data_IF_088903140802
#
_entry.id   IF_088903140802
#
_cell.length_a   1.000
_cell.length_b   1.000
_cell.length_c   1.000
_cell.angle_alpha   90.00
_cell.angle_beta   90.00
_cell.angle_gamma   90.00
#
_symmetry.space_group_name_H-M   'P 1'
#
loop_
_entity.id
_entity.type
_entity.pdbx_description
1 polymer ?
#
# COMPACT_ATOMS: atom_id res chain seq x y z
N UNK A 1 -16.16 -10.02 11.09
CA UNK A 1 -15.63 -9.31 9.49
C UNK A 1 -16.66 -8.33 9.66
N UNK A 2 -17.59 -8.45 9.37
CA UNK A 2 -18.79 -7.79 9.23
C UNK A 2 -19.09 -6.58 9.92
N UNK A 3 -18.83 -6.76 11.10
CA UNK A 3 -18.26 -5.50 12.39
C UNK A 3 -17.60 -4.81 12.06
N UNK A 4 -15.92 -5.42 11.79
CA UNK A 4 -14.93 -4.68 11.74
C UNK A 4 -14.94 -3.89 10.49
N UNK A 5 -15.63 -4.31 8.67
CA UNK A 5 -15.77 -3.64 7.88
C UNK A 5 -16.58 -2.43 8.43
N UNK A 6 -18.03 -2.49 8.74
CA UNK A 6 -18.96 -1.30 9.27
C UNK A 6 -18.32 -0.18 10.00
N UNK A 7 -17.67 -0.96 11.45
CA UNK A 7 -16.86 0.29 12.01
C UNK A 7 -15.40 0.71 10.96
N UNK A 8 -14.15 0.30 10.76
CA UNK A 8 -13.60 0.85 9.78
C UNK A 8 -14.27 1.71 9.04
N UNK A 9 -15.59 2.05 8.29
CA UNK A 9 -16.51 2.74 7.92
C UNK A 9 -16.60 3.84 8.17
N UNK A 10 -17.53 3.81 9.70
CA UNK A 10 -17.41 4.89 10.54
C UNK A 10 -16.38 5.53 11.15
N UNK A 11 -15.22 4.97 10.92
CA UNK A 11 -13.97 5.27 11.69
C UNK A 11 -13.20 6.31 10.62
N UNK A 12 -13.45 5.92 9.86
CA UNK A 12 -13.08 6.75 8.14
C UNK A 12 -13.76 8.34 8.11
N UNK A 13 -15.07 7.70 8.10
CA UNK A 13 -16.16 8.59 7.51
C UNK A 13 -15.94 9.85 8.70
N UNK A 14 -16.39 9.64 10.05
CA UNK A 14 -15.95 10.67 11.00
C UNK A 14 -14.25 11.24 11.45
N UNK A 15 -13.35 10.98 10.38
CA UNK A 15 -12.09 10.92 10.37
C UNK A 15 -11.74 11.48 8.92
N UNK A 16 -12.63 12.31 8.44
CA UNK A 16 -12.00 12.62 6.72
C UNK A 16 -10.88 12.99 6.56
N UNK A 17 -10.11 14.11 8.03
CA UNK A 17 -9.22 14.53 7.77
C UNK A 17 -7.70 13.78 7.43
N UNK A 18 -7.77 12.69 7.95
CA UNK A 18 -6.85 11.64 7.68
C UNK A 18 -6.64 11.36 5.70
N UNK A 19 -7.40 11.38 5.10
CA UNK A 19 -6.90 11.41 3.62
C UNK A 19 -6.72 12.76 3.32
N UNK A 20 -6.39 14.03 3.57
CA UNK A 20 -5.97 14.69 3.40
C UNK A 20 -4.70 15.15 2.87
N UNK A 21 -3.59 14.72 3.45
CA UNK A 21 -2.48 14.25 3.58
C UNK A 21 -1.70 13.16 1.75
N UNK A 22 -2.58 12.48 1.72
CA UNK A 22 -2.60 11.78 0.76
C UNK A 22 -2.95 12.52 -0.79
N UNK A 23 -3.83 13.38 -1.22
CA UNK A 23 -4.05 14.44 -2.03
C UNK A 23 -2.45 15.44 -2.38
N UNK A 24 -1.72 16.25 -0.98
CA UNK A 24 -0.81 15.98 -1.42
C UNK A 24 0.48 15.95 -1.84
N UNK A 25 0.70 14.40 -1.16
CA UNK A 25 1.64 13.45 -1.45
C UNK A 25 1.29 13.46 -3.08
N UNK A 26 0.29 12.85 -3.63
CA UNK A 26 0.16 12.98 -4.94
C UNK A 26 0.27 13.22 -6.01
N UNK A 27 0.39 15.05 -6.02
CA UNK A 27 0.80 16.39 -6.25
C UNK A 27 2.07 16.08 -6.70
N UNK A 28 2.85 16.38 -5.21
CA UNK A 28 4.05 16.04 -5.15
C UNK A 28 4.55 14.80 -5.54
N UNK A 29 4.09 13.90 -5.61
CA UNK A 29 5.08 12.73 -6.47
C UNK A 29 5.10 12.23 -7.44
N UNK A 30 4.10 12.66 -8.28
CA UNK A 30 3.64 13.31 -9.58
C UNK A 30 4.21 14.04 -10.19
N UNK A 31 5.00 15.36 -9.28
CA UNK A 31 6.22 16.02 -10.03
C UNK A 31 7.10 15.95 -10.05
N UNK A 32 7.82 15.21 -8.98
CA UNK A 32 8.97 14.08 -8.93
C UNK A 32 9.37 13.12 -9.11
N UNK A 33 7.88 12.44 -9.88
CA UNK A 33 8.32 11.05 -10.60
C UNK A 33 8.63 11.59 -12.11
N UNK A 34 7.63 12.97 -12.07
CA UNK A 34 7.62 13.21 -13.77
C UNK A 34 9.20 14.10 -14.20
N UNK A 35 9.59 14.69 -13.25
CA UNK A 35 11.03 15.38 -13.30
C UNK A 35 12.17 14.20 -13.36
N UNK A 36 11.76 13.28 -12.85
CA UNK A 36 12.95 11.43 -13.10
C UNK A 36 12.95 11.33 -14.51
N UNK A 37 11.64 11.47 -14.58
CA UNK A 37 11.58 10.16 -16.16
C UNK A 37 12.29 11.68 -17.41
N UNK A 38 12.23 12.33 -17.33
CA UNK A 38 12.71 13.49 -18.10
C UNK A 38 14.28 13.75 -17.72
N UNK A 39 15.07 12.96 -17.15
CA UNK A 39 16.30 13.30 -16.84
C UNK A 39 16.99 12.14 -17.50
N UNK A 40 18.37 12.85 -18.56
CA UNK A 40 18.96 12.25 -19.35
C UNK A 40 20.49 11.81 -18.58
N UNK A 41 20.33 12.42 -17.56
CA UNK A 41 21.52 12.57 -16.99
C UNK A 41 21.57 11.51 -15.89
N UNK A 42 22.36 10.39 -15.42
CA UNK A 42 22.79 9.63 -14.38
C UNK A 42 22.64 9.88 -12.98
N UNK A 43 23.57 11.23 -12.56
CA UNK A 43 23.52 11.45 -11.58
C UNK A 43 21.91 12.27 -11.00
N UNK A 44 21.71 13.28 -11.62
CA UNK A 44 20.30 14.40 -11.74
C UNK A 44 19.47 12.69 -11.31
N UNK A 45 19.05 11.59 -12.40
CA UNK A 45 17.99 10.80 -12.00
C UNK A 45 18.23 10.06 -10.87
N UNK A 46 19.55 9.82 -10.52
CA UNK A 46 20.08 8.91 -8.91
C UNK A 46 19.57 9.51 -7.65
N UNK A 47 19.45 11.04 -7.91
CA UNK A 47 18.78 12.21 -6.81
C UNK A 47 17.53 12.38 -7.00
N UNK A 48 16.76 12.20 -8.13
CA UNK A 48 15.73 12.24 -7.78
C UNK A 48 15.07 11.24 -7.53
N UNK A 49 15.90 9.61 -7.68
CA UNK A 49 14.95 8.43 -7.57
C UNK A 49 15.22 8.27 -5.81
N UNK A 50 16.23 8.80 -4.98
CA UNK A 50 16.59 8.39 -3.86
C UNK A 50 15.39 9.88 -3.28
N UNK A 51 15.61 10.72 -3.74
CA UNK A 51 14.42 12.28 -3.61
C UNK A 51 13.08 11.23 -3.06
N UNK A 52 12.18 10.34 -4.18
CA UNK A 52 11.33 9.53 -4.31
C UNK A 52 11.12 8.57 -3.45
N UNK A 53 11.64 7.76 -3.02
CA UNK A 53 12.31 7.21 -1.83
C UNK A 53 12.12 7.69 -0.33
N UNK A 54 12.58 9.05 -0.34
CA UNK A 54 12.44 9.54 0.43
C UNK A 54 11.07 10.16 1.42
N UNK A 55 10.78 10.73 0.07
CA UNK A 55 9.72 11.51 -0.04
C UNK A 55 8.15 10.82 0.21
N UNK A 56 8.33 9.35 -0.13
CA UNK A 56 7.33 8.25 -0.11
C UNK A 56 7.56 7.89 1.75
N UNK A 57 8.77 7.57 2.18
CA UNK A 57 9.16 7.57 3.28
C UNK A 57 8.46 8.27 4.31
N UNK A 58 8.36 9.67 4.01
CA UNK A 58 7.68 10.76 4.76
C UNK A 58 6.37 10.87 4.88
N UNK A 59 6.06 10.42 3.83
CA UNK A 59 4.52 10.16 3.98
C UNK A 59 3.79 8.87 4.72
N UNK A 60 4.14 7.80 4.19
CA UNK A 60 4.24 6.47 5.00
C UNK A 60 4.26 6.58 6.40
N UNK A 61 5.39 7.04 6.81
CA UNK A 61 5.70 7.51 8.26
C UNK A 61 4.80 8.50 9.17
N UNK A 62 4.20 9.30 8.70
CA UNK A 62 3.31 10.53 9.22
C UNK A 62 1.88 10.19 9.10
N UNK A 63 1.30 8.95 8.00
CA UNK A 63 0.32 9.04 7.39
C UNK A 63 -0.36 7.77 8.23
N UNK A 64 0.36 6.32 8.56
CA UNK A 64 0.39 5.43 9.17
C UNK A 64 0.08 5.86 10.83
N UNK A 65 1.31 6.68 11.34
CA UNK A 65 0.74 7.48 12.75
C UNK A 65 -0.33 7.85 12.52
N UNK A 66 -0.86 8.99 11.68
CA UNK A 66 -1.84 9.41 12.04
C UNK A 66 -2.82 8.50 11.80
N UNK A 67 -3.06 7.07 11.07
CA UNK A 67 -4.47 6.27 11.26
C UNK A 67 -4.14 5.39 12.42
N UNK A 68 -3.36 5.52 13.25
CA UNK A 68 -2.79 4.42 14.79
C UNK A 68 -3.66 5.38 15.67
N UNK A 69 -3.37 6.81 15.57
CA UNK A 69 -4.02 8.11 16.59
C UNK A 69 -5.45 7.75 16.07
N UNK A 70 -5.90 7.94 14.85
CA UNK A 70 -7.57 7.74 14.30
C UNK A 70 -7.94 6.30 15.51
N UNK A 71 -7.51 5.39 15.18
CA UNK A 71 -7.74 4.44 16.11
C UNK A 71 -7.80 4.24 17.51
N UNK A 72 -6.99 5.29 17.88
CA UNK A 72 -6.97 5.52 19.44
C UNK A 72 -7.72 6.35 19.79
N UNK A 73 -8.20 7.47 18.74
CA UNK A 73 -9.17 8.77 19.28
C UNK A 73 -10.60 7.64 19.02
N UNK A 74 -10.67 6.81 18.36
CA UNK A 74 -12.10 6.30 18.02
C UNK A 74 -12.39 5.25 19.52
N UNK A 75 -11.17 4.42 20.36
CA UNK A 75 -11.22 3.62 21.31
C UNK A 75 -11.82 4.96 22.68
N UNK A 76 -11.54 5.66 22.73
CA UNK A 76 -11.40 6.88 23.66
C UNK A 76 -12.96 7.81 23.26
N UNK A 77 -13.55 7.73 21.84
CA UNK A 77 -14.90 8.04 21.50
C UNK A 77 -15.57 7.00 22.01
N UNK A 78 -15.29 5.85 21.91
CA UNK A 78 -16.50 4.64 22.42
C UNK A 78 -16.37 4.33 24.04
N UNK A 79 -15.38 4.67 24.59
CA UNK A 79 -15.50 5.28 25.74
C UNK A 79 -16.22 6.01 26.63
N UNK A 80 -16.87 7.03 25.58
CA UNK A 80 -17.41 8.18 26.11
C UNK A 80 -16.43 9.73 27.02
N UNK A 81 -15.35 9.24 26.69
CA UNK A 81 -14.40 9.99 26.98
C UNK A 81 -14.27 11.99 26.39
N UNK A 82 -15.30 11.98 25.46
CA UNK A 82 -15.49 13.38 25.22
C UNK A 82 -17.04 13.97 25.86
N UNK A 83 -17.02 15.65 26.41
CA UNK A 83 -17.77 15.75 27.03
C UNK A 83 -19.50 15.87 25.93
N UNK A 84 -18.62 16.10 25.08
CA UNK A 84 -19.50 16.71 23.61
C UNK A 84 -18.73 16.51 22.17
N UNK A 85 -19.87 16.31 21.20
CA UNK A 85 -19.52 15.92 19.53
C UNK A 85 -19.08 17.32 19.33
N UNK A 86 -18.97 18.18 19.51
CA UNK A 86 -17.40 19.22 19.42
C UNK A 86 -16.26 18.99 19.77
N UNK A 87 -16.22 18.57 20.82
CA UNK A 87 -14.76 18.21 21.87
C UNK A 87 -14.33 16.80 20.73
N UNK A 88 -14.88 15.83 20.65
CA UNK A 88 -14.74 14.72 19.22
C UNK A 88 -14.59 15.43 18.07
N UNK A 89 -15.22 16.41 17.27
CA UNK A 89 -15.07 16.85 16.48
C UNK A 89 -14.29 17.83 16.52
N UNK A 90 -13.47 18.69 17.11
CA UNK A 90 -12.28 19.32 17.28
C UNK A 90 -10.78 18.39 17.06
N UNK A 91 -11.11 16.91 18.38
CA UNK A 91 -9.75 16.00 18.23
C UNK A 91 -9.51 15.28 17.54
N UNK A 92 -10.83 14.99 16.34
CA UNK A 92 -10.54 14.69 14.77
C UNK A 92 -9.94 15.46 13.98
N UNK A 93 -10.10 16.86 13.82
CA UNK A 93 -9.34 17.94 13.11
C UNK A 93 -8.19 17.80 13.59
N UNK A 94 -7.39 17.71 14.82
CA UNK A 94 -6.17 17.69 15.58
C UNK A 94 -5.42 16.44 15.04
N UNK A 95 -6.35 15.09 14.68
CA UNK A 95 -5.51 14.17 14.41
C UNK A 95 -4.49 14.58 12.49
N UNK A 96 -4.77 15.73 12.02
CA UNK A 96 -4.37 15.90 10.74
C UNK A 96 -2.89 16.86 11.82
N UNK A 97 -2.59 17.02 12.50
CA UNK A 97 -1.37 17.82 13.18
C UNK A 97 0.05 16.56 13.49
N UNK A 98 -1.02 15.24 13.29
CA UNK A 98 -0.19 13.76 13.83
C UNK A 98 0.96 13.58 12.80
N UNK A 99 0.56 14.44 11.19
CA UNK A 99 1.50 13.32 10.44
C UNK A 99 3.08 13.74 10.50
N UNK A 100 3.19 15.37 10.75
CA UNK A 100 4.48 15.81 11.35
C UNK A 100 5.76 15.06 12.47
N UNK A 101 4.75 15.12 14.05
CA UNK A 101 5.89 14.15 14.56
C UNK A 101 5.51 12.64 14.32
N UNK A 102 4.94 12.17 13.18
CA UNK A 102 4.56 10.79 13.05
C UNK A 102 5.92 10.49 12.18
N UNK A 103 6.32 11.58 11.07
CA UNK A 103 7.45 11.57 10.38
C UNK A 103 8.99 11.92 10.78
N UNK A 104 8.93 12.46 11.96
CA UNK A 104 10.25 12.97 12.76
C UNK A 104 10.28 11.41 13.36
N UNK A 105 9.13 10.92 13.96
CA UNK A 105 9.57 9.54 14.93
C UNK A 105 9.82 8.24 13.98
N UNK A 106 9.23 8.05 13.29
CA UNK A 106 8.93 6.80 12.54
C UNK A 106 9.63 6.97 11.12
N UNK A 107 10.31 7.64 10.57
CA UNK A 107 10.78 8.00 9.47
C UNK A 107 12.13 6.71 9.43
N UNK A 108 12.90 6.41 9.89
CA UNK A 108 14.33 5.43 10.01
C UNK A 108 13.61 4.10 10.03
N UNK A 109 12.40 3.87 10.83
CA UNK A 109 12.01 2.40 10.81
C UNK A 109 11.12 1.98 9.76
N UNK A 110 10.60 3.30 8.86
CA UNK A 110 9.49 3.07 7.82
C UNK A 110 10.61 2.97 6.99
N UNK A 111 11.79 3.90 6.50
CA UNK A 111 12.77 3.90 5.28
C UNK A 111 12.89 2.34 5.69
N UNK A 112 13.92 1.82 6.40
CA UNK A 112 14.33 0.11 6.15
C UNK A 112 13.29 -0.86 6.43
N UNK A 113 11.91 -0.76 6.95
CA UNK A 113 10.75 -1.69 6.62
C UNK A 113 10.90 -2.06 4.64
N UNK A 114 10.19 0.08 4.59
CA UNK A 114 10.38 -0.18 2.92
C UNK A 114 11.12 -0.97 1.96
N UNK A 115 12.39 -0.78 2.62
CA UNK A 115 13.71 -1.01 1.72
C UNK A 115 13.88 -2.75 1.91
N UNK A 116 13.47 -3.19 2.92
CA UNK A 116 13.58 -4.88 3.47
C UNK A 116 11.80 -5.52 3.12
N UNK A 117 11.15 -4.60 2.29
CA UNK A 117 9.85 -5.18 1.86
C UNK A 117 10.45 -5.13 0.58
N UNK A 118 10.89 -4.27 -0.02
CA UNK A 118 11.14 -4.29 -1.58
C UNK A 118 12.27 -4.99 -2.04
N UNK A 119 13.09 -5.48 -1.03
CA UNK A 119 14.25 -6.56 -1.37
C UNK A 119 13.47 -7.88 -1.34
N UNK A 120 12.58 -8.14 -0.12
CA UNK A 120 12.08 -9.60 -0.55
C UNK A 120 11.37 -9.40 -1.29
N UNK A 121 10.55 -8.39 -1.97
CA UNK A 121 9.37 -8.46 -2.89
C UNK A 121 10.11 -8.93 -4.45
N UNK A 122 11.63 -8.39 -4.46
CA UNK A 122 12.50 -8.83 -5.64
C UNK A 122 13.23 -10.50 -5.43
N UNK A 123 13.40 -10.75 -4.33
CA UNK A 123 14.01 -11.96 -4.21
C UNK A 123 12.82 -12.67 -4.40
N UNK A 124 11.38 -12.51 -4.20
CA UNK A 124 10.21 -13.48 -4.67
C UNK A 124 9.99 -13.51 -5.94
N UNK A 125 10.26 -11.98 -6.79
CA UNK A 125 9.89 -12.20 -8.42
C UNK A 125 11.01 -12.73 -9.19
N UNK A 126 12.40 -12.95 -8.46
CA UNK A 126 13.41 -14.11 -9.06
C UNK A 126 13.35 -15.39 -8.95
N UNK A 127 12.79 -15.83 -7.63
CA UNK A 127 12.57 -16.86 -7.42
C UNK A 127 11.40 -17.36 -8.23
N UNK A 128 9.99 -16.70 -8.42
CA UNK A 128 9.07 -16.93 -8.87
C UNK A 128 9.07 -17.63 -10.75
N UNK A 129 10.50 -16.43 -11.10
CA UNK A 129 10.77 -16.16 -12.27
C UNK A 129 11.05 -17.88 -12.70
N UNK A 130 12.20 -18.22 -11.61
CA UNK A 130 13.40 -19.45 -11.72
C UNK A 130 12.28 -20.28 -11.96
N UNK A 131 11.13 -20.49 -11.24
CA UNK A 131 10.50 -21.64 -10.57
C UNK A 131 9.48 -21.40 -12.46
N UNK A 132 8.96 -20.83 -12.55
CA UNK A 132 7.82 -20.42 -13.75
C UNK A 132 8.93 -20.93 -15.04
N UNK A 133 10.12 -20.65 -15.52
CA UNK A 133 10.94 -20.94 -16.20
C UNK A 133 10.86 -22.45 -16.41
N UNK A 134 11.14 -23.07 -15.49
CA UNK A 134 11.37 -24.57 -15.31
C UNK A 134 9.91 -25.74 -15.31
N UNK A 135 8.67 -24.57 -14.64
CA UNK A 135 7.71 -25.65 -14.69
C UNK A 135 6.79 -24.90 -15.77
N UNK A 136 6.50 -23.77 -16.30
CA UNK A 136 5.79 -23.53 -16.88
C UNK A 136 6.10 -23.15 -18.76
N UNK A 137 4.86 -23.20 -19.23
CA UNK A 137 4.97 -23.38 -21.07
C UNK A 137 5.79 -22.20 -21.25
N UNK A 138 7.10 -21.93 -22.12
CA UNK A 138 7.37 -20.91 -22.83
C UNK A 138 6.89 -20.02 -23.72
N UNK A 139 6.53 -18.70 -23.28
CA UNK A 139 5.69 -17.96 -24.31
C UNK A 139 6.57 -17.75 -25.52
N UNK A 140 7.94 -18.39 -25.32
CA UNK A 140 8.45 -17.63 -27.04
C UNK A 140 8.09 -16.48 -27.43
N UNK A 141 8.09 -15.01 -26.53
CA UNK A 141 8.06 -13.76 -26.86
C UNK A 141 8.94 -13.11 -27.72
N UNK A 142 9.03 -12.31 -28.97
CA UNK A 142 10.31 -11.17 -29.54
C UNK A 142 9.63 -10.07 -28.26
N UNK A 143 10.70 -10.10 -26.94
CA UNK A 143 10.91 -9.17 -26.24
C UNK A 143 11.04 -7.88 -27.02
N UNK A 144 11.75 -7.96 -27.97
CA UNK A 144 11.80 -6.23 -28.54
C UNK A 144 10.31 -6.19 -28.73
N UNK A 145 9.93 -6.84 -30.04
CA UNK A 145 8.36 -6.37 -30.21
C UNK A 145 7.43 -5.89 -29.48
N UNK A 146 7.72 -7.06 -28.46
CA UNK A 146 6.04 -6.62 -26.95
C UNK A 146 7.17 -5.04 -26.20
N UNK A 147 8.46 -5.08 -26.09
CA UNK A 147 9.02 -3.42 -25.29
C UNK A 147 8.31 -2.52 -26.29
N UNK A 148 8.53 -2.68 -27.71
CA UNK A 148 8.06 -1.71 -28.42
C UNK A 148 6.73 -1.54 -28.80
N UNK A 149 5.70 -2.54 -28.60
CA UNK A 149 4.30 -2.32 -28.41
C UNK A 149 3.56 -1.50 -27.19
N UNK A 150 4.09 -2.54 -26.09
CA UNK A 150 3.90 -2.20 -24.45
C UNK A 150 4.21 -0.82 -24.52
N UNK A 151 5.01 -0.31 -25.02
CA UNK A 151 5.82 1.45 -24.65
C UNK A 151 5.17 2.63 -26.20
N UNK A 152 4.09 2.27 -26.58
CA UNK A 152 3.27 2.65 -27.66
C UNK A 152 1.68 2.87 -27.61
N UNK A 153 0.59 3.19 -28.92
CA UNK A 153 -0.59 3.33 -28.35
C UNK A 153 -1.07 1.82 -28.01
N UNK A 154 -2.27 2.31 -27.24
CA UNK A 154 -3.22 1.14 -26.78
C UNK A 154 -3.68 -0.12 -28.44
N UNK A 155 -3.47 0.63 -29.28
CA UNK A 155 -4.23 -0.12 -30.39
C UNK A 155 -3.16 -0.79 -31.10
N UNK A 156 -1.72 -0.20 -30.94
CA UNK A 156 -0.63 -1.11 -31.31
C UNK A 156 -0.42 -2.17 -30.11
N UNK A 157 -0.51 -2.35 -29.07
CA UNK A 157 -0.36 -2.94 -28.32
C UNK A 157 -1.78 -4.49 -28.46
N UNK A 158 -2.40 -3.66 -28.95
CA UNK A 158 -4.08 -5.27 -29.52
C UNK A 158 -3.45 -5.22 -30.82
N UNK A 159 -2.94 -4.76 -31.71
CA UNK A 159 -2.22 -5.70 -32.98
C UNK A 159 -1.27 -6.68 -32.40
N UNK A 160 -0.02 -6.32 -31.70
CA UNK A 160 0.85 -7.01 -31.31
C UNK A 160 -0.12 -8.13 -30.47
N UNK A 161 -0.91 -7.86 -29.79
CA UNK A 161 -1.73 -9.40 -29.16
C UNK A 161 -2.07 -10.10 -30.33
N UNK A 162 -3.26 -9.17 -31.36
CA UNK A 162 -3.91 -10.45 -32.36
C UNK A 162 -2.69 -10.91 -33.08
N UNK A 163 -1.48 -10.33 -32.89
CA UNK A 163 -0.99 -11.26 -34.04
C UNK A 163 -0.17 -12.96 -33.14
N UNK A 164 -0.16 -12.65 -32.18
CA UNK A 164 0.28 -13.78 -31.66
C UNK A 164 -0.64 -14.81 -32.27
N UNK A 165 0.25 -16.53 -31.61
CA UNK A 165 0.02 -17.75 -32.12
C UNK A 165 -1.25 -17.57 -30.66
N UNK A 166 -2.49 -19.29 -30.59
CA UNK A 166 -3.15 -19.86 -29.91
C UNK A 166 -2.01 -19.86 -28.51
N UNK A 167 -0.93 -20.48 -29.14
CA UNK A 167 -0.26 -21.02 -28.12
C UNK A 167 0.26 -19.89 -27.31
N UNK A 168 1.04 -19.09 -27.56
CA UNK A 168 1.86 -18.11 -27.22
C UNK A 168 1.01 -17.17 -26.02
N UNK A 169 -0.41 -16.85 -26.35
CA UNK A 169 -1.29 -16.35 -25.87
C UNK A 169 -1.62 -17.54 -24.19
N UNK A 170 -1.76 -18.98 -24.57
CA UNK A 170 -2.08 -19.47 -23.54
C UNK A 170 -0.59 -19.50 -22.26
N UNK A 171 0.35 -19.46 -23.21
CA UNK A 171 1.31 -19.53 -22.28
C UNK A 171 1.25 -18.11 -21.70
N UNK A 172 1.23 -16.94 -22.10
CA UNK A 172 1.18 -15.64 -21.93
C UNK A 172 -0.06 -15.63 -20.18
N UNK A 173 -0.47 -16.20 -20.72
CA UNK A 173 -2.16 -16.18 -19.69
C UNK A 173 -1.68 -17.01 -18.19
N UNK A 174 -0.92 -18.16 -18.59
CA UNK A 174 -0.72 -19.07 -17.53
C UNK A 174 0.32 -18.06 -16.96
N UNK A 175 1.53 -17.18 -17.24
CA UNK A 175 2.64 -17.09 -17.09
C UNK A 175 1.48 -15.22 -15.88
N UNK A 176 0.84 -14.88 -16.15
CA UNK A 176 -0.25 -13.71 -15.82
C UNK A 176 -0.92 -14.03 -14.50
N UNK A 177 -1.75 -15.42 -14.30
CA UNK A 177 -2.08 -16.02 -13.44
C UNK A 177 -1.01 -15.98 -12.64
N UNK A 178 -0.11 -17.08 -13.11
CA UNK A 178 1.16 -17.72 -11.48
C UNK A 178 1.64 -16.44 -11.08
N UNK A 179 2.36 -15.31 -11.94
CA UNK A 179 2.64 -14.01 -11.50
C UNK A 179 1.20 -13.81 -10.03
N UNK A 180 0.40 -13.04 -10.50
CA UNK A 180 -0.98 -13.02 -9.96
C UNK A 180 -0.91 -13.40 -9.05
N UNK A 181 -1.22 -14.82 -8.75
CA UNK A 181 -0.79 -15.53 -7.65
C UNK A 181 0.05 -15.46 -6.59
N UNK A 182 1.29 -14.75 -7.39
CA UNK A 182 2.44 -14.96 -6.31
C UNK A 182 2.29 -13.64 -5.38
N UNK A 183 1.52 -12.41 -6.21
CA UNK A 183 1.30 -11.52 -6.00
C UNK A 183 0.34 -11.01 -4.81
N UNK A 184 -0.47 -12.37 -5.20
CA UNK A 184 -1.79 -12.71 -4.06
C UNK A 184 -1.00 -12.90 -3.11
N UNK A 185 -0.42 -13.96 -3.05
CA UNK A 185 0.46 -14.61 -1.77
C UNK A 185 0.92 -13.78 -0.80
N UNK A 186 2.16 -12.61 -1.58
CA UNK A 186 2.74 -11.69 -0.92
C UNK A 186 2.06 -10.88 -0.29
N UNK A 187 1.48 -10.68 -0.94
CA UNK A 187 0.19 -9.53 -0.25
C UNK A 187 -0.57 -9.86 0.56
N UNK A 188 -0.72 -11.49 0.87
CA UNK A 188 -1.25 -11.66 2.58
C UNK A 188 -0.59 -11.89 3.62
N UNK A 189 0.86 -12.07 2.93
CA UNK A 189 1.91 -12.40 3.91
C UNK A 189 2.46 -11.38 4.22
N UNK A 190 2.34 -10.06 3.79
CA UNK A 190 2.40 -8.49 4.16
C UNK A 190 1.75 -7.11 4.32
N UNK A 191 0.42 -7.67 4.23
CA UNK A 191 -0.56 -6.84 4.67
C UNK A 191 -0.82 -5.74 5.93
N UNK A 192 -0.34 -6.59 6.98
CA UNK A 192 -0.21 -6.45 8.56
C UNK A 192 1.33 -5.76 8.60
N UNK A 193 2.26 -5.37 8.10
CA UNK A 193 3.42 -5.43 8.11
C UNK A 193 3.66 -4.15 8.50
N UNK A 194 2.65 -3.25 8.18
CA UNK A 194 3.35 -1.75 9.02
C UNK A 194 2.46 -1.23 10.27
N UNK A 195 0.82 -1.92 10.18
CA UNK A 195 0.32 -2.11 11.56
C UNK A 195 0.96 -3.46 12.94
N UNK A 196 2.49 -3.88 12.12
CA UNK A 196 3.16 -4.29 13.49
C UNK A 196 4.15 -3.89 13.40
N UNK A 197 4.88 -3.34 12.30
CA UNK A 197 5.96 -2.57 12.53
C UNK A 197 5.55 -1.17 13.88
N UNK A 198 4.51 -0.83 13.57
CA UNK A 198 4.14 0.62 14.20
C UNK A 198 3.45 -0.04 16.28
N UNK A 199 3.25 -0.89 16.23
CA UNK A 199 2.88 -2.18 17.23
C UNK A 199 4.21 -2.41 18.02
N UNK A 200 5.39 -2.77 17.03
CA UNK A 200 6.23 -3.29 17.60
C UNK A 200 7.32 -2.20 18.59
N UNK A 201 7.40 -0.89 17.72
CA UNK A 201 8.15 0.14 18.27
C UNK A 201 7.36 0.95 19.42
N UNK A 202 6.07 1.24 19.58
CA UNK A 202 5.08 1.25 21.07
C UNK A 202 5.06 0.41 22.05
N UNK A 203 6.10 -0.85 22.19
CA UNK A 203 6.20 -1.61 23.25
C UNK A 203 7.59 -1.40 23.61
N UNK A 204 8.65 -0.95 22.83
CA UNK A 204 10.00 -0.44 22.68
C UNK A 204 10.19 0.45 23.97
N UNK A 205 9.24 1.46 23.34
CA UNK A 205 9.83 2.62 24.26
C UNK A 205 9.30 2.37 25.87
N UNK A 206 8.85 1.40 26.65
CA UNK A 206 9.16 0.75 27.69
C UNK A 206 10.37 0.26 28.19
N UNK A 207 11.08 -0.13 27.20
CA UNK A 207 12.76 -0.66 27.55
C UNK A 207 13.76 0.43 27.17
N UNK A 208 14.43 0.28 27.61
CA UNK A 208 16.07 1.36 27.87
C UNK A 208 17.20 0.12 27.14
N UNK A 209 16.55 -0.01 25.82
CA UNK A 209 17.99 -0.74 24.70
C UNK A 209 18.09 0.33 23.80
N UNK A 210 19.56 0.06 23.42
CA UNK A 210 19.78 1.46 22.58
C UNK A 210 19.34 1.41 21.19
N UNK A 211 18.78 2.28 20.93
CA UNK A 211 17.65 2.62 20.05
C UNK A 211 18.06 2.50 18.45
N UNK A 212 19.54 2.41 18.04
CA UNK A 212 20.06 2.10 17.01
C UNK A 212 20.06 0.60 16.66
N UNK A 213 20.08 -0.52 17.40
CA UNK A 213 19.85 -1.84 17.06
C UNK A 213 18.69 -2.43 17.19
N UNK A 214 17.63 -1.56 18.13
CA UNK A 214 16.14 -1.75 17.52
C UNK A 214 15.37 -1.26 16.23
N UNK A 215 16.23 -0.29 15.68
CA UNK A 215 16.00 0.44 14.33
C UNK A 215 16.02 -0.60 13.20
N UNK A 216 17.78 -1.49 13.20
CA UNK A 216 17.90 -1.90 12.23
C UNK A 216 17.35 -3.18 12.15
N UNK A 217 16.93 -3.52 13.72
CA UNK A 217 16.27 -5.28 13.77
C UNK A 217 14.43 -5.15 13.46
N UNK A 218 13.95 -3.90 13.69
CA UNK A 218 12.61 -3.14 13.47
C UNK A 218 11.94 -3.90 12.37
N UNK A 219 12.50 -3.90 10.61
CA UNK A 219 11.66 -4.82 10.21
C UNK A 219 12.07 -6.28 10.04
N UNK A 220 12.77 -6.96 10.96
CA UNK A 220 13.02 -8.47 10.82
C UNK A 220 11.69 -8.25 11.70
N UNK A 221 11.60 -7.92 12.63
CA UNK A 221 10.52 -7.95 13.92
C UNK A 221 9.79 -8.14 13.55
N UNK A 222 8.87 -6.90 12.80
CA UNK A 222 8.06 -6.96 12.14
C UNK A 222 7.38 -7.55 11.09
N UNK A 223 8.28 -8.18 9.89
CA UNK A 223 7.75 -9.49 9.40
C UNK A 223 7.70 -10.29 10.10
N UNK A 224 8.19 -10.80 11.00
CA UNK A 224 8.03 -11.91 11.60
C UNK A 224 6.85 -12.34 12.63
N UNK A 225 6.56 -11.32 13.66
CA UNK A 225 5.38 -10.45 14.37
C UNK A 225 4.03 -10.27 12.32
N UNK A 226 3.80 -10.02 11.93
CA UNK A 226 3.24 -9.88 10.96
C UNK A 226 2.43 -10.96 10.40
N UNK A 227 3.81 -11.94 9.92
CA UNK A 227 3.49 -13.74 9.66
C UNK A 227 3.18 -14.28 10.41
N UNK A 228 3.39 -14.26 11.77
CA UNK A 228 2.87 -15.04 12.72
C UNK A 228 1.45 -15.11 12.67
N UNK A 229 0.69 -13.35 12.95
CA UNK A 229 0.07 -12.53 12.72
C UNK A 229 -1.35 -13.36 11.54
N UNK A 230 -1.29 -13.57 10.46
CA UNK A 230 -1.33 -14.04 9.10
C UNK A 230 -1.62 -15.41 9.86
N UNK A 231 -0.85 -15.70 9.73
CA UNK A 231 -0.60 -17.59 10.17
C UNK A 231 -2.06 -17.98 11.20
N UNK A 232 -2.05 -17.37 12.57
CA UNK A 232 -2.87 -17.25 13.53
C UNK A 232 -4.05 -16.90 13.28
N UNK A 233 -4.43 -16.25 12.01
CA UNK A 233 -5.51 -15.11 12.17
C UNK A 233 -5.93 -15.64 10.36
N UNK A 234 -5.63 -16.77 9.83
CA UNK A 234 -5.16 -17.16 8.96
C UNK A 234 -6.71 -16.60 7.83
N UNK A 235 -8.13 -17.73 8.21
CA UNK A 235 -9.24 -17.39 7.86
C UNK A 235 -9.81 -15.64 7.83
N UNK A 236 -9.29 -15.19 8.66
CA UNK A 236 -9.99 -13.84 8.75
C UNK A 236 -8.82 -12.83 8.08
N UNK A 237 -7.41 -13.11 7.94
CA UNK A 237 -6.57 -12.56 7.43
C UNK A 237 -6.67 -12.68 5.65
N UNK A 238 -7.15 -13.79 5.01
CA UNK A 238 -7.94 -14.28 3.47
C UNK A 238 -8.93 -13.45 3.27
N UNK A 239 -9.99 -13.11 4.53
CA UNK A 239 -11.39 -12.70 4.84
C UNK A 239 -10.94 -10.84 4.14
N UNK A 240 -10.19 -10.12 4.71
CA UNK A 240 -9.67 -9.19 4.42
C UNK A 240 -9.42 -8.94 3.07
N UNK A 241 -8.10 -9.69 3.07
CA UNK A 241 -7.45 -9.58 1.29
C UNK A 241 -8.91 -9.77 0.34
N UNK A 242 -9.75 -10.65 0.28
CA UNK A 242 -10.81 -11.17 -0.32
C UNK A 242 -11.73 -9.60 -0.43
N UNK A 243 -12.02 -9.11 0.35
CA UNK A 243 -12.74 -8.03 0.76
C UNK A 243 -11.69 -6.52 0.24
N UNK A 244 -10.63 -6.38 0.07
CA UNK A 244 -10.08 -5.77 -0.30
C UNK A 244 -9.59 -5.61 -1.95
N UNK A 245 -9.41 -7.18 -2.60
CA UNK A 245 -9.52 -7.19 -4.03
C UNK A 245 -10.92 -6.81 -4.67
N UNK A 246 -11.84 -7.38 -3.36
CA UNK A 246 -13.35 -6.56 -4.23
C UNK A 246 -13.41 -5.42 -4.29
N UNK A 247 -12.78 -4.16 -3.77
CA UNK A 247 -12.81 -3.48 -3.44
C UNK A 247 -12.29 -2.64 -4.35
N UNK A 248 -11.11 -3.69 -4.78
CA UNK A 248 -10.14 -3.03 -6.09
C UNK A 248 -10.73 -2.96 -7.37
N UNK A 249 -11.79 -4.24 -7.56
CA UNK A 249 -12.17 -4.88 -8.65
C UNK A 249 -13.16 -3.57 -8.98
N UNK A 250 -14.07 -3.20 -7.83
CA UNK A 250 -15.06 -1.73 -7.57
C UNK A 250 -14.65 -0.87 -8.11
N UNK A 251 -13.47 -0.18 -7.85
CA UNK A 251 -12.79 1.05 -8.05
C UNK A 251 -12.49 0.64 -9.36
N UNK A 252 -11.71 -0.02 -9.99
CA UNK A 252 -11.24 -0.66 -11.49
C UNK A 252 -12.22 -0.13 -12.44
N UNK A 253 -13.50 -0.62 -11.94
CA UNK A 253 -14.81 -1.02 -13.03
C UNK A 253 -15.26 0.60 -12.87
N UNK A 254 -15.34 1.57 -11.89
CA UNK A 254 -16.27 2.77 -11.68
C UNK A 254 -14.56 3.77 -12.29
N UNK A 255 -13.53 3.42 -12.25
CA UNK A 255 -12.77 4.76 -13.25
C UNK A 255 -12.81 4.49 -14.22
N UNK A 256 -13.12 3.13 -15.16
CA UNK A 256 -13.55 3.61 -16.27
C UNK A 256 -15.09 4.09 -16.61
N UNK A 257 -15.77 4.56 -16.16
CA UNK A 257 -16.60 5.69 -15.99
C UNK A 257 -16.23 6.73 -15.32
N UNK A 258 -15.69 6.92 -14.60
CA UNK A 258 -15.09 7.94 -14.57
C UNK A 258 -14.29 8.79 -15.23
N UNK A 259 -13.29 7.90 -16.12
CA UNK A 259 -12.43 8.51 -17.04
C UNK A 259 -12.50 9.21 -18.41
N UNK A 260 -14.44 8.92 -18.54
CA UNK A 260 -15.52 9.53 -19.73
C UNK A 260 -15.31 11.05 -19.60
N UNK A 261 -15.31 11.36 -18.65
CA UNK A 261 -15.51 12.92 -18.56
C UNK A 261 -14.61 13.73 -16.94
N UNK A 262 -14.14 15.11 -17.37
CA UNK A 262 -13.35 15.32 -16.91
C UNK A 262 -13.62 15.63 -15.43
N UNK A 263 -14.92 15.96 -14.92
CA UNK A 263 -15.48 16.37 -13.76
C UNK A 263 -15.94 14.85 -13.15
N UNK A 264 -16.34 13.65 -13.95
CA UNK A 264 -15.96 12.51 -13.12
C UNK A 264 -14.93 11.85 -12.83
N UNK A 265 -13.96 12.47 -13.24
CA UNK A 265 -12.58 12.08 -13.30
C UNK A 265 -12.02 12.81 -11.99
N UNK A 266 -12.29 13.84 -11.87
CA UNK A 266 -12.26 14.18 -10.16
C UNK A 266 -12.82 13.75 -9.13
N UNK A 267 -14.04 13.81 -9.63
CA UNK A 267 -14.67 12.68 -8.09
C UNK A 267 -14.02 11.39 -8.49
N UNK A 268 -13.88 10.55 -9.01
CA UNK A 268 -13.31 9.31 -9.01
C UNK A 268 -11.63 9.65 -8.00
N UNK A 269 -11.12 10.27 -8.25
CA UNK A 269 -9.92 10.58 -7.88
C UNK A 269 -10.41 10.94 -6.46
N UNK A 270 -10.93 11.98 -6.01
CA UNK A 270 -11.62 11.86 -4.31
C UNK A 270 -12.25 10.54 -3.43
N UNK A 271 -13.00 9.81 -4.45
CA UNK A 271 -13.04 8.70 -3.92
C UNK A 271 -12.04 7.45 -3.70
N UNK A 272 -11.43 7.19 -5.17
CA UNK A 272 -10.33 6.58 -4.74
C UNK A 272 -9.34 6.98 -3.69
N UNK A 273 -8.90 8.50 -3.13
CA UNK A 273 -8.62 8.51 -1.69
C UNK A 273 -9.37 8.09 -0.58
N UNK A 274 -10.45 8.40 -0.79
CA UNK A 274 -10.93 7.83 0.31
C UNK A 274 -11.20 6.01 0.61
N UNK A 275 -11.44 5.68 -0.35
CA UNK A 275 -10.94 4.02 -0.49
C UNK A 275 -9.87 3.76 0.17
N UNK A 276 -8.78 4.46 -0.14
CA UNK A 276 -7.76 3.36 -0.30
C UNK A 276 -7.40 4.17 1.65
N UNK A 277 -7.89 5.45 2.23
CA UNK A 277 -7.83 5.62 3.82
C UNK A 277 -8.86 4.36 3.97
N UNK A 278 -9.91 4.32 3.66
CA UNK A 278 -10.53 3.07 4.51
C UNK A 278 -10.02 1.87 4.45
N UNK A 279 -9.14 1.58 3.34
CA UNK A 279 -8.42 0.14 3.40
C UNK A 279 -7.59 -0.02 4.25
N UNK A 280 -6.58 1.01 4.51
CA UNK A 280 -5.99 1.29 5.74
C UNK A 280 -6.24 1.10 7.00
N UNK A 281 -7.21 1.82 7.30
CA UNK A 281 -7.84 1.92 9.01
C UNK A 281 -8.31 0.46 8.92
N UNK A 282 -8.94 -0.01 7.92
CA UNK A 282 -9.60 -1.73 7.93
C UNK A 282 -8.43 -2.62 8.50
N UNK A 283 -7.57 -2.55 7.48
CA UNK A 283 -6.25 -3.15 8.11
C UNK A 283 -5.41 -2.99 9.32
N UNK A 284 -5.41 -1.81 9.57
CA UNK A 284 -4.32 -1.09 11.39
C UNK A 284 -6.32 -1.47 12.11
N UNK A 285 -7.00 -1.67 12.07
CA UNK A 285 -8.18 -1.93 12.96
C UNK A 285 -8.31 -3.51 13.19
N UNK A 286 -8.33 -4.08 12.07
CA UNK A 286 -8.57 -5.54 12.19
C UNK A 286 -6.87 -6.16 13.16
N UNK A 287 -6.03 -5.57 12.60
CA UNK A 287 -4.76 -5.63 13.69
C UNK A 287 -5.46 -5.20 14.79
N UNK A 288 -5.17 -4.10 15.06
CA UNK A 288 -5.29 -3.77 16.86
C UNK A 288 -6.66 -4.81 17.76
N UNK A 289 -7.78 -5.13 16.84
CA UNK A 289 -8.73 -5.51 17.31
C UNK A 289 -8.41 -7.19 17.76
N UNK A 290 -7.57 -7.93 16.91
CA UNK A 290 -7.17 -9.16 17.10
C UNK A 290 -5.29 -9.70 17.23
N UNK A 291 -4.68 -8.47 17.77
CA UNK A 291 -3.60 -8.87 18.31
C UNK A 291 -3.20 -9.88 19.17
#
# INVERSE_FOLDING_TARGET
MSLCIKKAFNITRDNIVVAQPIVIFMIVISLTTGALYQQTNKIAYMVFFVANILLCTAFFSGWFNMIQKTLEHNKKAEKNFYRDDREKAEASFALGKEFFPGVGEYFLPVTFTLVAYVVVYMLLLVAAYKFGMKYLPHPHINWGEFMAAANSTPAQMQKYVASLSFYQLKAMNIWMFFFGAVFCVFSLLTMFLFPALYNNLSKHDDKKNPYLKSLVLAPFSAFNTNIVFVFRHFLGSVGVLIFLLFLNIIMSVLSLVFSLNIVLTVFGLLLSFYVMTYALVLIFLYYDENK
#
